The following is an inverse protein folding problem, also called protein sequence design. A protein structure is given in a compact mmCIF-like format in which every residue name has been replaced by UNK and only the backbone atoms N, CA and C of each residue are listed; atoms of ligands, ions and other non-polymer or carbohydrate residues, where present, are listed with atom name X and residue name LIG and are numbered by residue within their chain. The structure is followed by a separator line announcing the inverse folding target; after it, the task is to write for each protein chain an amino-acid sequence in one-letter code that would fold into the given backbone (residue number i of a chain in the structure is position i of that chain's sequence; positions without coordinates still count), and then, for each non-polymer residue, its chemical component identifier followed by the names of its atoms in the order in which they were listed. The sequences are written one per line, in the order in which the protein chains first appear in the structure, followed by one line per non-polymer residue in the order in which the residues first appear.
data_IF_688034174057
#
_entry.id   IF_688034174057
#
_cell.length_a   1.000
_cell.length_b   1.000
_cell.length_c   1.000
_cell.angle_alpha   90.00
_cell.angle_beta   90.00
_cell.angle_gamma   90.00
#
_symmetry.space_group_name_H-M   'P 1'
#
loop_
_entity.id
_entity.type
_entity.pdbx_description
1 polymer ?
#
# COMPACT_ATOMS: atom_id res chain seq x y z
N UNK A 1 -39.83 54.32 -24.00
CA UNK A 1 -40.38 52.99 -23.80
C UNK A 1 -38.71 52.44 -24.31
N UNK A 2 -38.69 51.60 -23.47
CA UNK A 2 -37.63 50.36 -23.27
C UNK A 2 -36.29 50.65 -24.52
N UNK A 3 -35.25 49.81 -23.50
CA UNK A 3 -35.14 48.53 -22.73
C UNK A 3 -33.77 48.57 -21.79
N UNK A 4 -34.13 48.31 -20.38
CA UNK A 4 -32.75 47.90 -19.74
C UNK A 4 -32.11 46.57 -20.33
N UNK A 5 -30.95 46.53 -20.70
CA UNK A 5 -30.59 45.02 -21.20
C UNK A 5 -29.47 44.78 -19.78
N UNK A 6 -29.91 44.07 -18.83
CA UNK A 6 -29.48 42.62 -18.14
C UNK A 6 -28.17 42.37 -19.05
N UNK A 7 -26.61 42.60 -18.59
CA UNK A 7 -25.97 41.66 -19.20
C UNK A 7 -25.60 40.69 -18.27
N UNK A 8 -26.17 39.26 -18.43
CA UNK A 8 -26.54 37.95 -17.41
C UNK A 8 -24.79 37.34 -17.34
N UNK A 9 -24.80 37.43 -15.85
CA UNK A 9 -23.81 36.62 -15.86
C UNK A 9 -23.29 35.85 -15.73
N UNK A 10 -22.42 35.17 -16.74
CA UNK A 10 -22.01 33.96 -17.28
C UNK A 10 -21.93 32.95 -15.78
N UNK A 11 -22.47 33.13 -15.02
CA UNK A 11 -22.06 31.61 -14.12
C UNK A 11 -21.85 30.13 -14.75
N UNK A 12 -20.75 30.17 -15.65
CA UNK A 12 -20.02 28.92 -16.19
C UNK A 12 -20.20 28.45 -14.86
N UNK A 13 -21.21 27.14 -14.81
CA UNK A 13 -20.41 26.00 -13.91
C UNK A 13 -18.70 25.74 -13.75
N UNK A 14 -17.50 26.22 -12.95
CA UNK A 14 -16.54 25.80 -12.45
C UNK A 14 -17.05 24.68 -11.89
N UNK A 15 -16.75 23.35 -12.78
CA UNK A 15 -16.67 21.87 -12.37
C UNK A 15 -15.41 22.24 -12.08
N UNK A 16 -15.02 22.35 -10.79
CA UNK A 16 -14.53 22.39 -9.84
C UNK A 16 -14.08 21.05 -9.54
N UNK A 17 -13.73 20.27 -10.48
CA UNK A 17 -13.07 18.44 -9.77
C UNK A 17 -13.06 19.13 -8.47
N UNK A 18 -13.91 18.81 -7.27
CA UNK A 18 -12.84 18.22 -6.28
C UNK A 18 -12.61 17.18 -5.88
N UNK A 19 -11.30 17.33 -5.79
CA UNK A 19 -10.37 16.17 -5.48
C UNK A 19 -10.68 15.64 -4.28
N UNK A 20 -10.75 14.56 -4.56
CA UNK A 20 -11.19 13.90 -3.33
C UNK A 20 -9.82 13.84 -2.24
N UNK A 21 -10.14 14.23 -1.52
CA UNK A 21 -9.19 13.96 -0.38
C UNK A 21 -9.04 12.36 0.15
N UNK A 22 -9.58 11.87 -0.12
CA UNK A 22 -8.90 10.33 0.75
C UNK A 22 -9.87 9.13 -0.40
N UNK A 23 -9.38 8.24 -0.50
CA UNK A 23 -10.17 6.77 -1.06
C UNK A 23 -9.94 5.72 -0.40
N UNK A 24 -10.83 4.84 -0.61
CA UNK A 24 -11.12 3.56 -0.13
C UNK A 24 -9.98 2.35 -0.63
N UNK A 25 -9.42 2.03 0.30
CA UNK A 25 -8.70 0.48 0.10
C UNK A 25 -9.42 -0.65 0.63
N UNK A 26 -9.36 -1.68 0.27
CA UNK A 26 -9.90 -3.05 0.31
C UNK A 26 -8.57 -4.22 0.86
N UNK A 27 -8.25 -4.87 1.95
CA UNK A 27 -7.75 -5.88 1.78
C UNK A 27 -8.76 -7.28 1.37
N UNK A 28 -7.72 -7.67 0.86
CA UNK A 28 -8.51 -8.84 0.01
C UNK A 28 -7.34 -10.46 0.53
N UNK A 29 -7.89 -11.44 0.69
CA UNK A 29 -7.13 -12.57 0.88
C UNK A 29 -7.24 -13.98 -0.29
N UNK A 30 -6.01 -14.59 -0.36
CA UNK A 30 -6.48 -15.79 -1.17
C UNK A 30 -7.78 -16.44 -1.00
N UNK A 31 -8.13 -16.55 -1.95
CA UNK A 31 -9.86 -17.57 -1.88
C UNK A 31 -10.04 -18.81 -2.06
N UNK A 32 -8.84 -18.93 -2.91
CA UNK A 32 -8.76 -20.90 -2.76
C UNK A 32 -7.84 -21.50 -1.76
N UNK A 33 -8.93 -22.50 -0.73
CA UNK A 33 -8.31 -22.98 0.47
C UNK A 33 -7.18 -24.15 0.20
N UNK A 34 -7.09 -24.36 -0.92
CA UNK A 34 -5.78 -25.34 -0.74
C UNK A 34 -4.46 -24.69 -1.07
N UNK A 35 -4.99 -23.47 -1.92
CA UNK A 35 -3.30 -22.43 -2.12
C UNK A 35 -3.35 -22.04 -0.59
N UNK A 36 -4.32 -21.98 -0.15
CA UNK A 36 -4.28 -21.05 1.40
C UNK A 36 -3.62 -22.15 2.45
N UNK A 37 -3.90 -23.51 2.50
CA UNK A 37 -3.30 -24.11 3.17
C UNK A 37 -1.49 -24.39 3.04
N UNK A 38 -1.50 -24.62 1.72
CA UNK A 38 0.29 -24.38 0.96
C UNK A 38 0.84 -23.58 1.47
N UNK A 39 0.49 -21.98 1.56
CA UNK A 39 1.06 -20.98 1.61
C UNK A 39 0.97 -21.33 3.54
N UNK A 40 0.07 -21.33 3.84
CA UNK A 40 0.38 -21.61 5.51
C UNK A 40 1.36 -22.49 6.18
N UNK A 41 1.49 -23.80 5.41
CA UNK A 41 2.70 -24.82 5.42
C UNK A 41 3.77 -24.50 5.50
N UNK A 42 4.01 -23.67 3.98
CA UNK A 42 5.17 -23.29 3.87
C UNK A 42 5.97 -21.66 4.15
N UNK A 43 4.71 -21.47 5.43
CA UNK A 43 5.16 -20.32 6.02
C UNK A 43 5.51 -19.19 5.02
N UNK A 44 4.59 -19.12 3.94
CA UNK A 44 4.33 -17.69 3.16
C UNK A 44 3.25 -17.16 3.93
N UNK A 45 3.36 -15.78 3.55
CA UNK A 45 2.47 -15.02 4.06
C UNK A 45 1.97 -13.81 3.08
N UNK A 46 0.63 -13.67 2.85
CA UNK A 46 -0.01 -13.18 1.83
C UNK A 46 -0.70 -12.15 2.00
N UNK A 47 -0.72 -10.98 2.00
CA UNK A 47 -1.57 -9.80 1.63
C UNK A 47 -2.28 -8.82 0.59
N UNK A 48 -3.12 -8.83 0.15
CA UNK A 48 -3.43 -7.92 -1.13
C UNK A 48 -3.92 -6.62 -0.36
N UNK A 49 -3.95 -5.73 -1.30
CA UNK A 49 -4.33 -4.41 -0.82
C UNK A 49 -5.49 -4.08 -2.40
N UNK A 50 -6.90 -3.65 -2.21
CA UNK A 50 -7.26 -3.50 -3.76
C UNK A 50 -7.98 -2.60 -3.47
N UNK A 51 -7.79 -1.04 -4.68
CA UNK A 51 -8.72 -0.16 -4.99
C UNK A 51 -8.95 0.15 -6.18
N UNK A 52 -10.82 0.91 -6.18
CA UNK A 52 -10.85 1.28 -7.24
C UNK A 52 -11.66 2.34 -7.13
N UNK A 53 -11.15 3.16 -8.17
CA UNK A 53 -11.61 4.49 -7.64
C UNK A 53 -10.99 5.52 -9.23
N UNK A 54 -12.70 5.70 -10.05
CA UNK A 54 -11.88 6.52 -10.97
C UNK A 54 -11.68 8.46 -10.57
N UNK A 55 -11.91 8.79 -9.48
CA UNK A 55 -11.11 9.78 -8.91
C UNK A 55 -9.41 9.99 -8.94
N UNK A 56 -9.08 8.71 -8.53
CA UNK A 56 -7.40 8.64 -8.87
C UNK A 56 -7.12 8.71 -10.30
N UNK A 57 -7.33 9.21 -10.72
CA UNK A 57 -6.79 9.24 -12.39
C UNK A 57 -5.59 10.35 -12.31
N UNK A 58 -4.53 9.62 -13.15
CA UNK A 58 -3.19 10.48 -12.92
C UNK A 58 -2.37 10.14 -11.94
N UNK A 59 -2.78 9.01 -10.35
CA UNK A 59 -1.82 8.96 -9.28
C UNK A 59 -1.14 7.65 -9.00
N UNK A 60 -0.37 7.64 -8.31
CA UNK A 60 0.60 6.49 -8.02
C UNK A 60 0.50 6.19 -6.36
N UNK A 61 0.69 4.74 -6.32
CA UNK A 61 0.63 4.33 -5.19
C UNK A 61 1.89 4.39 -4.80
N UNK A 62 2.30 5.08 -4.20
CA UNK A 62 3.88 4.77 -3.77
C UNK A 62 4.10 3.94 -2.15
N UNK A 63 5.12 3.79 -1.69
CA UNK A 63 5.22 2.81 -0.44
C UNK A 63 6.43 3.12 0.23
N UNK A 64 6.39 3.42 1.70
CA UNK A 64 7.39 3.69 2.59
C UNK A 64 7.27 2.68 3.38
N UNK A 65 8.54 1.76 3.73
CA UNK A 65 8.93 1.16 4.37
C UNK A 65 9.49 1.76 5.56
N UNK A 66 8.92 1.49 7.22
CA UNK A 66 9.77 2.16 8.14
C UNK A 66 9.89 0.82 9.15
N UNK A 67 10.62 0.84 9.46
CA UNK A 67 11.11 -0.15 10.77
C UNK A 67 10.98 0.83 11.80
N UNK A 68 10.79 0.28 13.18
CA UNK A 68 10.61 0.44 14.42
C UNK A 68 11.52 -0.28 15.43
N UNK A 69 11.78 0.05 16.20
CA UNK A 69 12.88 -0.17 17.44
C UNK A 69 11.99 0.35 18.85
N UNK A 70 11.90 0.13 19.83
CA UNK A 70 11.24 0.52 21.26
C UNK A 70 10.02 2.29 20.89
N UNK A 71 9.34 1.48 19.69
CA UNK A 71 8.57 2.88 19.77
C UNK A 71 9.40 4.14 19.03
N UNK A 72 10.32 3.84 18.31
CA UNK A 72 10.67 5.03 17.26
C UNK A 72 11.42 4.19 16.18
N UNK A 73 11.28 5.51 15.01
CA UNK A 73 11.63 5.07 13.72
C UNK A 73 13.00 5.30 13.75
N UNK A 74 13.59 3.48 13.26
CA UNK A 74 15.26 3.76 13.02
C UNK A 74 15.47 3.93 11.07
N UNK A 75 14.74 3.56 10.48
CA UNK A 75 15.10 3.51 9.27
C UNK A 75 13.75 3.54 8.55
N UNK A 76 13.38 4.22 7.23
CA UNK A 76 12.56 4.33 6.15
C UNK A 76 13.13 4.88 5.17
N UNK A 77 12.47 3.29 4.34
CA UNK A 77 12.95 3.88 2.86
C UNK A 77 11.35 4.15 2.04
N UNK A 78 12.01 4.69 1.13
CA UNK A 78 10.61 5.32 0.00
C UNK A 78 11.06 4.04 -0.93
N UNK A 79 10.02 3.53 -1.35
CA UNK A 79 10.27 2.74 -2.86
C UNK A 79 10.33 3.97 -4.48
N UNK A 80 9.91 5.20 -3.72
CA UNK A 80 9.95 6.36 -5.03
C UNK A 80 9.61 5.74 -6.24
N UNK A 81 7.93 5.23 -6.14
CA UNK A 81 7.21 5.26 -6.98
C UNK A 81 6.56 6.36 -7.59
N UNK A 82 6.81 7.56 -8.25
CA UNK A 82 5.82 8.35 -8.74
C UNK A 82 5.61 8.11 -10.37
N UNK A 83 4.78 9.24 -10.52
CA UNK A 83 4.14 9.18 -12.18
C UNK A 83 5.18 9.80 -13.11
N UNK A 84 5.56 9.00 -14.27
CA UNK A 84 6.80 9.27 -15.11
C UNK A 84 6.41 8.14 -16.22
N UNK A 85 7.23 8.85 -17.62
CA UNK A 85 7.74 7.76 -18.34
C UNK A 85 8.66 7.40 -18.18
N UNK A 86 9.09 5.79 -18.87
CA UNK A 86 10.47 5.51 -18.75
C UNK A 86 10.99 5.14 -20.16
N UNK A 87 11.87 5.67 -20.68
CA UNK A 87 12.35 4.93 -22.13
C UNK A 87 13.42 3.95 -22.00
N UNK A 88 12.97 2.52 -22.41
CA UNK A 88 14.18 2.01 -21.97
C UNK A 88 14.84 1.40 -23.66
N UNK A 89 15.92 1.87 -24.23
CA UNK A 89 16.27 1.59 -25.50
C UNK A 89 16.89 0.12 -25.23
N UNK A 90 16.44 -0.82 -26.38
CA UNK A 90 16.86 -1.96 -26.31
C UNK A 90 17.42 -2.61 -27.62
N UNK A 91 18.39 -3.36 -27.86
CA UNK A 91 19.08 -3.48 -29.20
C UNK A 91 18.14 -4.91 -29.71
N UNK A 92 17.50 -5.12 -30.57
CA UNK A 92 17.23 -6.27 -30.64
C UNK A 92 17.03 -6.53 -32.27
N UNK A 93 17.67 -7.73 -32.81
CA UNK A 93 18.60 -8.03 -34.04
C UNK A 93 19.31 -6.60 -34.66
N UNK A 94 20.19 -5.78 -34.31
CA UNK A 94 20.60 -4.83 -34.39
C UNK A 94 19.71 -3.79 -34.66
N UNK A 95 18.43 -3.86 -34.83
CA UNK A 95 18.09 -2.23 -34.37
C UNK A 95 17.53 -2.24 -33.12
N UNK A 96 17.34 -0.59 -32.66
CA UNK A 96 16.99 -0.17 -31.49
C UNK A 96 15.71 0.18 -30.97
N UNK A 97 15.35 -0.70 -30.15
CA UNK A 97 13.42 -0.81 -29.71
C UNK A 97 13.64 0.44 -28.64
N UNK A 98 12.50 0.88 -28.55
CA UNK A 98 12.25 1.76 -27.45
C UNK A 98 10.89 1.13 -26.74
N UNK A 99 11.54 0.73 -25.72
CA UNK A 99 10.31 0.14 -24.54
C UNK A 99 10.17 1.23 -24.06
N UNK A 100 8.19 1.03 -23.55
CA UNK A 100 7.65 2.52 -23.17
C UNK A 100 7.27 2.03 -21.61
N UNK A 101 7.84 2.54 -20.67
CA UNK A 101 6.95 2.04 -19.36
C UNK A 101 6.50 3.52 -18.76
N UNK A 102 4.63 3.46 -18.62
CA UNK A 102 3.97 4.21 -17.78
C UNK A 102 3.86 3.88 -16.85
N UNK A 103 4.58 3.92 -15.94
CA UNK A 103 4.49 3.90 -14.17
C UNK A 103 3.26 3.98 -13.86
N UNK A 104 2.30 5.73 -14.08
CA UNK A 104 1.15 5.88 -13.66
C UNK A 104 0.18 4.19 -14.45
N UNK A 105 0.37 3.49 -15.16
CA UNK A 105 -0.76 2.55 -15.49
C UNK A 105 0.08 1.16 -14.66
N UNK A 106 1.46 1.00 -14.08
CA UNK A 106 1.54 0.19 -13.49
C UNK A 106 1.48 0.32 -12.51
N UNK A 107 1.44 1.53 -11.78
CA UNK A 107 1.62 1.32 -9.91
C UNK A 107 0.32 2.82 -9.19
N UNK A 108 -0.67 2.77 -10.42
CA UNK A 108 -1.25 3.93 -10.32
C UNK A 108 -2.40 3.19 -11.13
N UNK A 109 -3.38 4.60 -11.80
CA UNK A 109 -4.61 4.50 -11.85
C UNK A 109 -4.20 5.48 -12.96
N UNK A 110 -3.92 5.09 -14.02
CA UNK A 110 -3.33 5.62 -15.26
C UNK A 110 -4.68 5.98 -16.21
N UNK A 111 -4.47 5.89 -17.71
CA UNK A 111 -5.98 6.79 -18.45
C UNK A 111 -7.07 5.63 -18.30
N UNK A 112 -6.60 4.04 -18.69
CA UNK A 112 -7.64 3.32 -18.88
C UNK A 112 -7.64 2.16 -17.32
N UNK A 113 -7.59 2.61 -16.66
CA UNK A 113 -6.66 1.68 -14.98
C UNK A 113 -7.57 2.51 -14.09
N UNK A 114 -9.00 1.55 -13.72
CA UNK A 114 -9.68 2.43 -12.76
C UNK A 114 -9.88 1.44 -11.29
N UNK A 115 -8.79 0.48 -11.73
CA UNK A 115 -8.85 -0.66 -10.41
C UNK A 115 -7.15 -0.83 -10.21
N UNK A 116 -6.49 -1.06 -9.07
CA UNK A 116 -5.19 -1.56 -8.69
C UNK A 116 -5.53 -2.67 -7.51
N UNK A 117 -4.46 -3.86 -8.02
CA UNK A 117 -4.24 -4.30 -7.17
C UNK A 117 -2.49 -4.70 -6.67
N UNK A 118 -2.29 -4.46 -5.29
CA UNK A 118 -1.24 -4.73 -5.13
C UNK A 118 -0.96 -5.94 -3.91
N UNK A 119 0.37 -7.01 -3.91
CA UNK A 119 0.00 -7.65 -3.51
C UNK A 119 1.05 -8.11 -2.83
N UNK A 120 1.44 -8.25 -1.47
CA UNK A 120 2.49 -8.41 -0.75
C UNK A 120 2.17 -9.78 -0.32
N UNK A 121 3.65 -10.44 -0.65
CA UNK A 121 3.58 -12.14 -0.60
C UNK A 121 4.91 -12.00 0.12
N UNK A 122 5.74 -12.81 1.65
CA UNK A 122 6.78 -12.93 2.11
C UNK A 122 6.71 -14.49 2.50
N UNK A 123 7.98 -15.14 2.88
CA UNK A 123 8.57 -15.60 3.43
C UNK A 123 9.97 -15.36 4.28
N UNK A 124 9.69 -15.99 5.43
CA UNK A 124 10.81 -16.26 5.78
C UNK A 124 11.87 -16.96 5.89
N UNK A 125 12.91 -16.93 5.65
CA UNK A 125 14.31 -17.89 5.55
C UNK A 125 15.29 -17.14 6.40
N UNK A 126 15.46 -18.40 7.51
CA UNK A 126 16.24 -18.02 8.61
C UNK A 126 15.34 -17.12 9.58
N UNK A 127 16.10 -15.97 9.35
CA UNK A 127 15.63 -14.20 9.99
C UNK A 127 15.69 -13.42 9.13
N UNK A 128 15.36 -13.75 7.76
CA UNK A 128 15.36 -12.82 6.52
C UNK A 128 13.83 -12.88 6.37
N UNK A 129 12.92 -11.94 6.24
CA UNK A 129 11.97 -12.31 5.30
C UNK A 129 12.10 -11.43 4.13
N UNK A 130 11.72 -12.05 3.54
CA UNK A 130 11.80 -11.95 1.53
C UNK A 130 10.63 -11.33 1.27
N UNK A 131 10.39 -10.20 0.83
CA UNK A 131 8.73 -9.53 0.84
C UNK A 131 9.04 -9.14 -0.82
N UNK A 132 8.44 -9.90 -1.50
CA UNK A 132 8.12 -9.09 -2.59
C UNK A 132 6.34 -8.56 -2.32
N UNK A 133 6.57 -7.49 -3.30
CA UNK A 133 5.66 -6.28 -3.83
C UNK A 133 5.13 -6.71 -4.81
N UNK A 134 4.18 -6.81 -5.16
CA UNK A 134 3.76 -6.77 -6.48
C UNK A 134 2.91 -5.90 -7.26
N UNK A 135 2.92 -5.53 -7.98
CA UNK A 135 2.08 -4.16 -8.84
C UNK A 135 1.79 -5.03 -10.10
N UNK A 136 0.53 -4.72 -10.89
CA UNK A 136 0.38 -5.09 -11.98
C UNK A 136 1.84 -4.72 -13.32
N UNK A 137 2.17 -5.79 -13.48
CA UNK A 137 3.41 -6.00 -14.78
C UNK A 137 4.76 -5.31 -14.37
N UNK A 138 5.19 -5.02 -12.24
CA UNK A 138 5.78 -4.76 -11.79
C UNK A 138 6.07 -5.50 -10.41
N UNK A 139 7.40 -5.20 -9.65
CA UNK A 139 7.69 -6.23 -8.66
C UNK A 139 8.74 -5.63 -7.93
N UNK A 140 8.97 -5.46 -6.70
CA UNK A 140 9.98 -5.06 -6.07
C UNK A 140 10.07 -6.02 -4.56
N UNK A 141 11.35 -6.23 -4.53
CA UNK A 141 11.73 -7.28 -3.72
C UNK A 141 12.58 -6.80 -2.52
N UNK A 142 12.55 -6.75 -1.28
CA UNK A 142 12.84 -6.14 -0.12
C UNK A 142 13.21 -7.28 0.89
N UNK A 143 13.85 -7.15 1.75
CA UNK A 143 14.52 -8.35 2.56
C UNK A 143 14.43 -7.36 4.27
N UNK A 144 13.39 -7.80 5.07
CA UNK A 144 12.94 -7.64 6.36
C UNK A 144 13.88 -8.49 7.52
N UNK A 145 14.05 -7.93 8.81
CA UNK A 145 14.73 -8.84 9.41
C UNK A 145 13.26 -9.61 10.63
N UNK A 146 13.30 -10.51 10.57
CA UNK A 146 12.33 -11.38 10.99
C UNK A 146 12.32 -12.59 12.10
N UNK A 147 11.23 -12.86 12.62
CA UNK A 147 11.50 -14.04 13.63
C UNK A 147 10.07 -15.15 13.48
N UNK A 148 10.34 -16.45 13.67
CA UNK A 148 8.83 -17.32 13.12
C UNK A 148 7.98 -16.87 13.56
N UNK A 149 8.03 -15.98 15.05
CA UNK A 149 6.72 -15.05 15.48
C UNK A 149 5.92 -14.12 14.58
N UNK A 150 6.45 -13.57 14.05
CA UNK A 150 6.69 -12.29 13.11
C UNK A 150 5.37 -12.64 11.93
N UNK A 151 4.20 -11.53 12.36
CA UNK A 151 3.34 -11.44 11.22
C UNK A 151 3.23 -10.46 10.21
N UNK A 152 3.03 -10.51 8.98
CA UNK A 152 2.42 -9.67 8.19
C UNK A 152 0.99 -9.73 7.58
N UNK A 153 0.12 -8.34 8.63
CA UNK A 153 -0.91 -8.33 9.07
C UNK A 153 -1.44 -6.48 8.46
N UNK A 154 -2.88 -6.32 8.55
CA UNK A 154 -3.31 -4.71 8.80
C UNK A 154 -2.57 -3.88 9.60
N UNK A 155 -2.24 -3.06 9.40
CA UNK A 155 -1.69 -2.40 10.48
C UNK A 155 -2.68 -1.54 11.56
N UNK A 156 -3.80 -1.40 10.81
CA UNK A 156 -4.99 -0.38 11.29
C UNK A 156 -6.01 -0.73 10.99
N UNK A 157 -6.68 -2.25 11.42
CA UNK A 157 -7.88 -2.82 11.63
C UNK A 157 -7.00 -4.54 11.35
N UNK A 158 -8.09 -5.06 12.65
CA UNK A 158 -8.22 -6.48 13.09
C UNK A 158 -9.35 -7.23 12.45
N UNK A 159 -10.63 -6.94 11.85
CA UNK A 159 -11.74 -7.11 10.82
C UNK A 159 -12.07 -6.60 10.02
N UNK A 160 -12.07 -5.19 10.08
CA UNK A 160 -12.52 -4.62 8.79
C UNK A 160 -11.71 -4.87 7.44
N UNK A 161 -12.14 -5.13 6.23
CA UNK A 161 -11.94 -5.70 5.50
C UNK A 161 -11.58 -4.37 4.23
N UNK A 162 -11.87 -2.94 5.14
CA UNK A 162 -11.66 -1.53 3.91
C UNK A 162 -11.02 -0.86 5.14
N UNK A 163 -10.48 0.33 4.31
CA UNK A 163 -10.14 1.14 5.34
C UNK A 163 -10.18 2.60 4.32
N UNK A 164 -10.47 3.80 4.89
CA UNK A 164 -11.03 5.24 4.16
C UNK A 164 -8.55 5.39 4.03
N UNK A 165 -8.06 6.03 3.48
CA UNK A 165 -6.68 6.24 2.87
C UNK A 165 -7.12 7.64 2.77
N UNK A 166 -5.97 9.00 3.53
CA UNK A 166 -5.50 9.99 2.81
C UNK A 166 -5.23 9.84 1.55
N UNK A 167 -5.48 11.11 0.80
CA UNK A 167 -4.43 11.59 -1.07
C UNK A 167 -3.41 12.72 -0.03
N UNK A 168 -2.17 12.46 -0.13
CA UNK A 168 -1.10 13.32 -0.14
C UNK A 168 -0.18 13.34 0.90
N UNK A 169 -0.62 11.54 1.56
CA UNK A 169 -0.08 11.61 2.58
C UNK A 169 0.31 10.50 2.95
N UNK A 170 1.05 9.98 3.86
CA UNK A 170 1.36 8.80 4.46
C UNK A 170 0.47 7.86 5.28
N UNK A 171 -0.07 6.54 4.91
CA UNK A 171 -0.96 6.28 5.76
C UNK A 171 -0.76 4.89 6.27
N UNK A 172 -0.48 4.31 7.08
CA UNK A 172 -0.03 2.97 7.61
C UNK A 172 -1.57 1.90 7.08
N UNK A 173 -1.05 0.96 6.12
CA UNK A 173 -1.63 -0.33 5.63
C UNK A 173 -1.35 -1.29 5.94
N UNK A 174 -0.03 -1.80 6.22
CA UNK A 174 0.45 -3.26 6.93
C UNK A 174 1.68 -3.13 7.48
N UNK A 175 1.92 -4.37 8.94
CA UNK A 175 2.76 -4.46 9.69
C UNK A 175 3.10 -5.57 9.25
N UNK A 176 4.63 -5.65 10.29
CA UNK A 176 5.26 -7.11 9.79
C UNK A 176 5.92 -6.86 11.28
N UNK A 177 5.34 -7.49 12.15
CA UNK A 177 5.24 -7.34 14.06
C UNK A 177 5.28 -9.43 14.42
N UNK A 178 5.99 -8.73 15.48
CA UNK A 178 5.76 -10.14 16.15
C UNK A 178 4.09 -9.85 17.31
N UNK A 179 3.51 -10.69 17.85
CA UNK A 179 2.70 -10.24 18.50
C UNK A 179 2.74 -9.63 19.67
N UNK A 180 1.87 -9.03 20.62
CA UNK A 180 2.02 -9.29 21.76
C UNK A 180 1.70 -9.84 23.01
N UNK A 181 2.54 -10.18 24.45
CA UNK A 181 1.64 -10.22 25.11
C UNK A 181 0.46 -10.09 26.17
N UNK A 182 -0.59 -10.35 26.07
CA UNK A 182 -1.60 -10.30 26.90
C UNK A 182 -1.46 -10.36 28.09
N UNK A 183 -0.46 -10.86 28.99
CA UNK A 183 -0.18 -10.82 30.21
C UNK A 183 -0.43 -12.48 30.71
N UNK A 184 -1.42 -13.17 30.11
CA UNK A 184 -1.54 -14.95 29.84
C UNK A 184 -1.07 -15.47 28.83
N UNK A 185 -1.04 -17.08 28.34
CA UNK A 185 -0.31 -17.23 27.78
C UNK A 185 -0.41 -17.13 26.00
N UNK A 186 -2.29 -16.10 26.03
CA UNK A 186 -2.40 -15.69 24.55
C UNK A 186 -1.48 -14.86 24.03
N UNK A 187 -0.86 -15.11 22.82
CA UNK A 187 -0.88 -13.89 21.71
C UNK A 187 -1.73 -13.20 21.36
N UNK A 188 -1.86 -12.43 21.36
CA UNK A 188 -2.69 -11.61 19.78
C UNK A 188 -1.77 -10.54 19.19
N UNK A 189 -2.59 -10.42 17.77
CA UNK A 189 -1.81 -9.58 16.86
C UNK A 189 -3.30 -8.28 16.44
N UNK A 190 -4.54 -8.81 17.22
CA UNK A 190 -5.70 -7.85 16.93
C UNK A 190 -5.69 -6.33 17.12
N UNK A 191 -5.53 -6.54 19.14
CA UNK A 191 -5.65 -5.46 19.65
C UNK A 191 -4.20 -3.74 18.74
N UNK A 192 -3.06 -4.86 18.27
CA UNK A 192 -2.71 -3.93 17.56
C UNK A 192 -3.22 -3.24 16.14
N UNK A 193 -3.72 -3.12 16.12
CA UNK A 193 -4.78 -3.04 14.36
C UNK A 193 -5.72 -2.26 14.68
N UNK A 194 -6.27 -2.16 15.77
CA UNK A 194 -7.01 -0.92 16.40
C UNK A 194 -6.03 0.08 16.95
N UNK A 195 -5.14 0.54 17.25
CA UNK A 195 -3.73 1.58 17.54
C UNK A 195 -3.45 2.08 16.94
N UNK A 196 -2.42 3.16 17.30
CA UNK A 196 -1.86 3.72 16.35
C UNK A 196 -0.30 3.28 16.35
N UNK A 197 0.18 3.59 15.59
CA UNK A 197 1.20 2.32 15.19
C UNK A 197 2.86 3.07 16.33
N UNK A 198 2.55 4.01 16.81
CA UNK A 198 3.25 4.55 17.15
C UNK A 198 3.40 4.55 18.80
N UNK A 199 1.93 4.40 19.03
CA UNK A 199 2.43 3.67 20.91
C UNK A 199 2.27 2.08 20.97
N UNK A 200 2.49 1.59 20.17
CA UNK A 200 2.48 0.54 20.17
C UNK A 200 3.69 -0.39 20.83
N UNK A 201 4.53 0.24 21.23
CA UNK A 201 5.93 0.02 22.53
C UNK A 201 5.08 0.50 23.61
N UNK A 202 5.26 1.38 24.03
CA UNK A 202 4.02 1.78 25.56
C UNK A 202 3.53 1.09 25.59
N UNK A 203 1.93 1.02 24.88
CA UNK A 203 1.13 0.51 25.14
C UNK A 203 1.51 -1.48 25.61
N UNK A 204 2.07 -1.66 24.42
CA UNK A 204 1.95 -3.09 24.41
C UNK A 204 3.39 -3.86 24.36
N UNK A 205 4.77 -3.02 24.43
CA UNK A 205 5.96 -3.27 24.53
C UNK A 205 6.40 -4.30 23.38
N UNK A 206 5.60 -3.97 22.38
CA UNK A 206 6.74 -4.49 20.53
C UNK A 206 7.46 -3.46 20.61
N UNK A 207 8.85 -4.47 20.77
CA UNK A 207 10.10 -3.80 20.79
C UNK A 207 10.92 -3.87 19.25
N UNK A 208 10.12 -4.24 18.56
CA UNK A 208 10.54 -4.10 16.87
C UNK A 208 9.91 -4.91 16.34
N UNK A 209 9.34 -3.94 14.60
CA UNK A 209 8.33 -3.97 14.02
C UNK A 209 8.47 -3.53 12.61
N UNK A 210 7.91 -3.83 11.74
CA UNK A 210 7.93 -2.64 10.58
C UNK A 210 6.79 -2.25 9.96
N UNK A 211 6.03 -1.21 9.57
CA UNK A 211 5.08 -0.74 8.82
C UNK A 211 5.36 -0.28 7.56
N UNK A 212 4.12 -0.77 6.47
CA UNK A 212 4.29 -0.14 5.56
C UNK A 212 3.45 0.48 5.37
N UNK A 213 3.88 2.04 5.00
CA UNK A 213 2.50 3.05 4.66
C UNK A 213 2.63 2.92 3.10
N UNK A 214 1.18 3.73 2.72
CA UNK A 214 0.46 3.94 1.08
C UNK A 214 0.60 5.62 1.25
N UNK A 215 1.12 5.99 0.37
CA UNK A 215 0.99 7.56 -0.31
C UNK A 215 0.33 7.87 -1.46
N UNK A 216 -0.46 7.71 -1.54
CA UNK A 216 -1.31 8.07 -2.88
C UNK A 216 -1.22 9.69 -3.62
N UNK A 217 -0.05 9.63 -4.37
CA UNK A 217 0.34 10.99 -5.00
C UNK A 217 -0.16 11.41 -6.36
#
# INVERSE_FOLDING_TARGET
MRRIILILILFLPLTAYSQSDSTTIYYKWIENNDIRNICDIANIQIQKVFCKDNSLQGKVFNLIIKEFKKGRIISSEDLDISARIEEIPMVVNGDTMIYVIDYTDKTGFGKATDSLTISFTGMLIKNNFKLKISFPGMSINKELKGKSHYSLRMANSCSDTKIRVPINSEYPILAYTPPFDTGSELKSYCMLGEENVLDWYDKFNVKHYYIIYLEIK
#
